data_IF_682479837481
#
_entry.id   IF_682479837481
#
_cell.length_a   1.000
_cell.length_b   1.000
_cell.length_c   1.000
_cell.angle_alpha   90.00
_cell.angle_beta   90.00
_cell.angle_gamma   90.00
#
_symmetry.space_group_name_H-M   'P 1'
#
loop_
_entity.id
_entity.type
_entity.pdbx_description
1 polymer ?
#
# COMPACT_ATOMS: atom_id res chain seq x y z
N UNK A 1 18.95 -4.25 -4.28
CA UNK A 1 17.44 -4.74 -3.48
C UNK A 1 17.19 -3.58 -4.44
N UNK A 2 15.97 -4.04 -5.38
CA UNK A 2 14.94 -2.84 -6.41
C UNK A 2 13.90 -3.17 -5.97
N UNK A 3 13.04 -2.59 -5.72
CA UNK A 3 11.86 -1.89 -4.63
C UNK A 3 10.85 -1.44 -5.68
N UNK A 4 9.99 -1.36 -6.15
CA UNK A 4 9.13 -0.98 -6.73
C UNK A 4 7.87 -0.81 -5.61
N UNK A 5 7.47 0.95 -5.40
CA UNK A 5 6.21 1.34 -4.78
C UNK A 5 5.15 1.93 -5.77
N UNK A 6 4.36 1.47 -5.42
CA UNK A 6 2.61 1.67 -6.79
C UNK A 6 2.01 2.53 -5.46
N UNK A 7 1.56 3.92 -5.99
CA UNK A 7 0.92 4.58 -5.19
C UNK A 7 -0.66 5.22 -6.31
N UNK A 8 -1.81 5.18 -5.66
CA UNK A 8 -2.59 5.92 -6.45
C UNK A 8 -3.06 6.59 -7.18
N UNK A 9 -3.44 6.61 -7.90
CA UNK A 9 -3.86 8.01 -8.57
C UNK A 9 -5.19 8.78 -8.39
N UNK A 10 -5.81 7.82 -8.11
CA UNK A 10 -7.39 8.53 -7.17
C UNK A 10 -7.10 9.52 -6.39
N UNK A 11 -8.08 10.60 -6.81
CA UNK A 11 -7.99 12.20 -5.51
C UNK A 11 -9.54 12.15 -5.33
N UNK A 12 -10.34 11.20 -5.63
CA UNK A 12 -12.21 11.80 -4.86
C UNK A 12 -12.60 10.95 -4.03
N UNK A 13 -12.82 11.18 -2.58
CA UNK A 13 -13.62 10.91 -1.89
C UNK A 13 -15.08 10.15 -2.13
N UNK A 14 -14.96 9.12 -3.00
CA UNK A 14 -16.35 8.92 -3.55
C UNK A 14 -17.41 10.29 -3.86
N UNK A 15 -18.88 10.10 -3.85
CA UNK A 15 -19.61 11.50 -3.91
C UNK A 15 -19.32 12.65 -3.14
N UNK A 16 -18.61 12.71 -1.77
CA UNK A 16 -18.13 13.67 -0.70
C UNK A 16 -18.21 14.87 -1.41
N UNK A 17 -17.47 15.23 -2.26
CA UNK A 17 -16.85 16.50 -2.47
C UNK A 17 -15.38 16.89 -1.63
N UNK A 18 -15.10 15.76 -0.90
CA UNK A 18 -13.82 15.49 -0.50
C UNK A 18 -12.78 14.76 -1.42
N UNK A 19 -11.75 15.11 -1.10
CA UNK A 19 -10.30 14.75 -1.95
C UNK A 19 -9.93 13.68 -0.72
N UNK A 20 -9.16 13.21 -1.65
CA UNK A 20 -8.37 11.90 -1.16
C UNK A 20 -7.18 11.55 -2.25
N UNK A 21 -6.22 10.66 -1.19
CA UNK A 21 -5.03 10.17 -2.56
C UNK A 21 -4.31 9.46 -1.31
N UNK A 22 -3.17 8.91 -1.77
CA UNK A 22 -2.12 8.23 -1.08
C UNK A 22 -2.05 9.15 0.50
N UNK A 23 -1.94 8.16 1.42
CA UNK A 23 -1.39 8.85 3.14
C UNK A 23 -0.05 9.25 3.08
N UNK A 24 0.45 10.67 3.57
CA UNK A 24 1.56 11.01 3.32
C UNK A 24 2.58 10.19 3.74
N UNK A 25 2.17 10.07 5.28
CA UNK A 25 3.44 8.95 6.40
C UNK A 25 3.56 7.56 5.35
N UNK A 26 2.31 6.84 4.65
CA UNK A 26 2.20 5.85 4.21
C UNK A 26 3.10 5.43 3.42
N UNK A 27 3.40 6.53 2.71
CA UNK A 27 4.98 6.74 1.87
C UNK A 27 6.08 7.23 2.18
N UNK A 28 6.14 8.27 2.70
CA UNK A 28 7.55 8.50 3.28
C UNK A 28 7.98 7.99 4.42
N UNK A 29 7.74 7.12 5.35
CA UNK A 29 8.14 5.93 6.29
C UNK A 29 8.48 4.37 5.57
N UNK A 30 7.94 4.38 4.89
CA UNK A 30 8.41 3.09 3.47
C UNK A 30 9.65 3.69 2.95
N UNK A 31 9.39 4.75 2.52
CA UNK A 31 10.39 4.76 1.29
C UNK A 31 12.02 5.17 1.87
N UNK A 32 11.65 5.61 2.93
CA UNK A 32 13.00 6.21 3.81
C UNK A 32 13.77 4.84 4.30
N UNK A 33 13.11 3.58 4.75
CA UNK A 33 13.21 2.53 5.69
C UNK A 33 14.03 2.14 4.30
N UNK A 34 13.49 2.37 3.32
CA UNK A 34 13.99 1.34 2.14
C UNK A 34 15.43 2.18 1.49
N UNK A 35 15.33 3.71 1.33
CA UNK A 35 16.56 4.13 1.06
C UNK A 35 17.75 4.42 1.60
N UNK A 36 17.40 4.33 2.82
CA UNK A 36 18.66 4.27 4.04
C UNK A 36 18.94 3.20 4.18
N UNK A 37 18.01 2.25 3.98
CA UNK A 37 18.92 0.48 3.63
C UNK A 37 19.88 0.70 2.55
N UNK A 38 19.87 1.59 1.92
CA UNK A 38 20.13 1.24 0.45
C UNK A 38 19.49 0.82 -0.86
N UNK A 39 18.43 0.26 -0.64
CA UNK A 39 17.43 -0.09 -1.66
C UNK A 39 17.29 0.87 -3.48
N UNK A 40 17.86 0.73 -4.49
CA UNK A 40 17.08 1.14 -5.69
C UNK A 40 15.30 1.39 -5.94
N UNK A 41 14.89 2.55 -5.57
CA UNK A 41 13.25 3.07 -5.37
C UNK A 41 12.79 3.48 -6.81
N UNK A 42 11.68 2.20 -7.25
CA UNK A 42 11.07 2.86 -8.85
C UNK A 42 9.69 3.06 -7.53
N UNK A 43 9.15 4.53 -8.67
CA UNK A 43 7.64 4.98 -7.79
C UNK A 43 7.13 4.95 -8.82
N UNK A 44 5.35 3.81 -9.44
CA UNK A 44 4.86 4.42 -10.15
C UNK A 44 3.29 4.51 -9.59
N UNK A 45 2.24 4.94 -10.47
CA UNK A 45 1.03 5.00 -10.20
C UNK A 45 0.75 4.72 -11.71
N UNK A 46 -0.74 4.44 -11.50
CA UNK A 46 -1.87 4.20 -12.37
C UNK A 46 -1.67 5.39 -13.63
N UNK A 47 -1.97 6.52 -13.49
CA UNK A 47 -1.66 7.41 -14.89
C UNK A 47 -0.12 7.87 -14.44
N UNK A 48 0.99 7.93 -13.73
CA UNK A 48 2.12 8.18 -14.03
C UNK A 48 2.57 9.72 -13.25
N UNK A 49 3.04 10.61 -13.43
CA UNK A 49 2.81 11.69 -13.11
C UNK A 49 3.15 12.04 -11.15
N UNK A 50 2.86 13.03 -10.94
CA UNK A 50 2.04 13.66 -9.41
C UNK A 50 0.95 12.75 -8.33
N UNK A 51 1.17 11.60 -8.05
CA UNK A 51 0.25 10.83 -7.46
C UNK A 51 -0.51 12.18 -6.42
N UNK A 52 -2.10 12.09 -6.33
CA UNK A 52 -2.45 12.78 -5.12
C UNK A 52 -2.56 12.27 -4.04
N UNK A 53 -2.36 13.69 -2.89
CA UNK A 53 -1.75 13.22 -1.49
C UNK A 53 -3.22 13.34 -0.73
N UNK A 54 -3.53 12.78 -0.16
CA UNK A 54 -4.96 12.94 0.89
C UNK A 54 -4.39 14.61 1.70
N UNK A 55 -5.29 15.07 1.69
CA UNK A 55 -5.23 16.28 2.24
C UNK A 55 -4.87 16.22 4.24
N UNK A 56 -5.80 15.21 4.48
CA UNK A 56 -5.81 15.00 5.89
C UNK A 56 -5.06 14.35 6.52
N UNK A 57 -3.70 13.92 5.43
CA UNK A 57 -2.54 13.33 5.96
C UNK A 57 -1.70 13.98 6.05
N UNK A 58 -1.40 15.79 5.57
CA UNK A 58 -0.61 16.63 5.62
C UNK A 58 -1.12 17.61 6.83
N UNK A 59 -1.94 17.67 7.76
CA UNK A 59 -2.60 17.63 8.83
C UNK A 59 -1.30 17.76 9.67
N UNK A 60 -1.48 19.21 10.75
CA UNK A 60 -0.21 19.26 11.53
C UNK A 60 -0.34 18.12 12.77
N UNK A 61 -1.12 17.56 13.00
CA UNK A 61 -1.42 16.42 13.84
C UNK A 61 -0.95 15.00 13.43
N UNK A 62 -0.68 14.75 12.24
CA UNK A 62 -0.67 13.76 11.25
C UNK A 62 0.75 13.66 10.58
N UNK A 63 1.48 14.91 11.33
CA UNK A 63 2.68 14.98 10.30
C UNK A 63 4.20 14.12 11.68
N UNK A 64 4.51 13.41 10.71
CA UNK A 64 5.50 12.45 11.58
C UNK A 64 7.40 12.73 11.12
N UNK A 65 8.08 12.07 12.05
CA UNK A 65 9.58 12.57 11.60
C UNK A 65 9.86 12.38 9.88
N UNK A 66 9.28 11.13 9.22
CA UNK A 66 9.59 11.21 7.91
C UNK A 66 8.55 11.89 7.00
N UNK A 67 7.24 12.42 7.33
CA UNK A 67 7.10 13.36 6.47
C UNK A 67 7.32 14.59 6.49
N UNK A 68 7.82 15.36 7.72
CA UNK A 68 9.02 16.31 7.92
C UNK A 68 10.37 16.41 7.18
N UNK A 69 10.98 15.26 6.92
CA UNK A 69 11.63 15.05 6.23
C UNK A 69 11.77 14.96 4.68
N UNK A 70 10.88 14.67 4.54
CA UNK A 70 10.18 15.05 3.17
C UNK A 70 9.83 15.78 2.75
N UNK A 71 9.76 16.88 3.56
CA UNK A 71 9.06 18.49 3.17
C UNK A 71 10.61 19.01 2.80
N UNK A 72 12.03 18.57 2.79
CA UNK A 72 12.95 19.00 2.83
C UNK A 72 14.28 18.10 2.04
N UNK A 73 13.42 17.20 1.21
CA UNK A 73 14.05 16.28 0.28
C UNK A 73 13.74 16.81 -0.80
N UNK A 74 14.18 17.55 -1.60
CA UNK A 74 13.76 18.23 -3.03
C UNK A 74 13.79 16.64 -4.29
N UNK A 75 15.30 15.84 -3.70
CA UNK A 75 14.90 14.82 -4.60
C UNK A 75 13.96 13.80 -4.50
N UNK A 76 13.63 13.19 -3.03
CA UNK A 76 12.19 12.63 -2.99
C UNK A 76 11.35 12.93 -3.59
N UNK A 77 10.73 14.36 -3.76
CA UNK A 77 9.36 15.16 -4.09
C UNK A 77 9.42 15.38 -5.50
N UNK A 78 10.99 15.04 -6.28
CA UNK A 78 11.05 15.47 -7.84
C UNK A 78 10.25 13.33 -8.42
N UNK A 79 11.14 12.61 -7.28
CA UNK A 79 10.87 11.35 -7.62
C UNK A 79 9.37 11.05 -7.42
N UNK A 80 8.33 11.71 -6.60
CA UNK A 80 7.38 11.58 -6.57
C UNK A 80 6.43 12.55 -8.08
N UNK A 81 6.85 13.53 -8.05
CA UNK A 81 6.60 14.34 -9.05
C UNK A 81 6.00 13.49 -10.64
N UNK A 82 6.97 12.76 -10.51
CA UNK A 82 7.16 12.02 -11.87
C UNK A 82 7.48 10.13 -12.02
N UNK A 83 6.38 9.65 -11.31
CA UNK A 83 6.53 8.52 -11.27
C UNK A 83 5.66 7.81 -12.45
N UNK A 84 6.41 6.53 -13.03
CA UNK A 84 6.29 5.90 -14.01
C UNK A 84 4.94 5.61 -14.15
N UNK A 85 4.38 5.53 -15.01
CA UNK A 85 2.98 4.58 -15.15
C UNK A 85 2.79 3.23 -15.33
N UNK A 86 2.09 2.69 -14.54
CA UNK A 86 1.57 1.77 -14.37
C UNK A 86 1.97 0.23 -15.37
N UNK A 87 1.44 0.66 -16.51
CA UNK A 87 1.17 0.21 -17.33
C UNK A 87 2.74 -0.06 -18.13
N UNK A 88 3.87 1.01 -17.64
CA UNK A 88 4.78 0.45 -18.26
C UNK A 88 6.18 -0.51 -17.45
N UNK A 89 5.61 -0.61 -16.21
CA UNK A 89 6.42 -1.29 -15.61
C UNK A 89 6.50 -2.97 -15.64
N UNK A 90 7.39 -3.27 -15.32
CA UNK A 90 7.95 -5.04 -15.70
C UNK A 90 8.38 -5.33 -14.00
N UNK A 91 7.51 -6.10 -13.41
CA UNK A 91 8.32 -6.68 -12.41
C UNK A 91 9.00 -7.65 -12.37
N UNK A 92 9.89 -8.17 -13.45
CA UNK A 92 10.87 -8.59 -13.57
C UNK A 92 12.38 -7.73 -13.58
N UNK A 93 12.17 -6.58 -13.10
CA UNK A 93 13.12 -6.03 -12.83
C UNK A 93 13.32 -5.43 -11.78
N UNK A 94 12.21 -6.03 -10.61
CA UNK A 94 12.04 -5.84 -8.93
C UNK A 94 12.50 -6.79 -7.93
N UNK A 95 12.76 -6.55 -7.02
CA UNK A 95 12.91 -8.11 -6.11
C UNK A 95 11.72 -8.28 -4.84
N UNK A 96 11.26 -6.30 -4.87
CA UNK A 96 9.92 -6.65 -4.00
C UNK A 96 8.73 -5.13 -4.91
N UNK A 97 7.71 -5.26 -4.25
CA UNK A 97 6.74 -4.37 -4.24
C UNK A 97 6.03 -3.89 -3.26
N UNK A 98 5.67 -2.67 -3.00
CA UNK A 98 5.02 -2.04 -1.77
C UNK A 98 4.09 -1.24 -2.03
N UNK A 99 2.72 -1.31 -1.16
CA UNK A 99 1.80 -0.34 -1.89
C UNK A 99 1.60 0.88 -0.50
N UNK A 100 1.71 1.72 -0.67
CA UNK A 100 1.61 2.83 0.12
C UNK A 100 -0.89 2.81 -0.14
N UNK A 101 -0.61 3.24 1.58
CA UNK A 101 -2.22 3.37 1.62
C UNK A 101 -2.64 4.79 0.96
N UNK A 102 -3.77 4.71 2.53
CA UNK A 102 -4.97 6.24 1.91
C UNK A 102 -6.15 5.68 1.51
N UNK A 103 -6.91 6.13 1.44
CA UNK A 103 -7.71 5.61 0.41
C UNK A 103 -8.01 5.49 -0.72
N UNK A 104 -7.22 6.40 -1.63
CA UNK A 104 -7.32 6.05 -3.24
C UNK A 104 -7.37 4.87 -3.46
N UNK A 105 -6.41 4.25 -3.32
CA UNK A 105 -6.06 2.55 -3.78
C UNK A 105 -7.64 1.42 -3.64
N UNK A 106 -8.56 1.92 -3.26
CA UNK A 106 -10.03 1.32 -2.73
C UNK A 106 -10.54 1.58 -4.02
N UNK A 107 -10.27 2.57 -5.18
CA UNK A 107 -11.17 3.06 -6.17
C UNK A 107 -10.30 2.64 -7.78
N UNK A 108 -9.16 2.78 -7.62
CA UNK A 108 -8.38 2.53 -8.73
C UNK A 108 -7.45 0.96 -8.20
N UNK A 109 -6.36 0.95 -7.92
CA UNK A 109 -5.63 0.12 -7.61
C UNK A 109 -6.25 -1.13 -7.67
N UNK A 110 -7.77 -1.32 -6.75
CA UNK A 110 -7.95 -2.73 -6.28
C UNK A 110 -9.03 -3.57 -7.50
N UNK A 111 -8.87 -2.71 -8.51
CA UNK A 111 -9.39 -2.64 -10.18
C UNK A 111 -8.63 -2.58 -10.90
N UNK A 112 -7.46 -2.61 -10.83
CA UNK A 112 -6.30 -2.30 -11.95
C UNK A 112 -6.05 -3.53 -12.40
N UNK A 113 -6.20 -3.83 -13.57
CA UNK A 113 -5.31 -5.12 -14.54
C UNK A 113 -4.30 -5.03 -14.26
N UNK A 114 -3.75 -3.90 -14.72
CA UNK A 114 -1.99 -4.10 -14.43
C UNK A 114 -0.92 -4.20 -12.94
N UNK A 115 -2.00 -3.84 -11.96
CA UNK A 115 -1.27 -3.84 -10.62
C UNK A 115 -1.69 -5.36 -10.60
N UNK A 116 -2.96 -5.98 -10.64
CA UNK A 116 -3.20 -7.66 -10.41
C UNK A 116 -2.02 -8.40 -11.14
N UNK A 117 -2.07 -8.51 -12.57
CA UNK A 117 -0.62 -8.86 -12.98
C UNK A 117 0.64 -8.51 -12.51
N UNK A 118 1.34 -7.32 -11.68
CA UNK A 118 2.30 -7.39 -11.01
C UNK A 118 2.65 -7.87 -9.69
N UNK A 119 0.97 -8.24 -9.10
CA UNK A 119 1.28 -8.60 -8.39
C UNK A 119 1.28 -10.15 -8.09
N UNK A 120 0.46 -11.00 -8.77
CA UNK A 120 0.58 -12.36 -9.46
C UNK A 120 1.89 -12.79 -9.76
N UNK A 121 2.46 -11.87 -10.93
CA UNK A 121 4.30 -12.05 -11.23
C UNK A 121 5.21 -12.37 -9.99
N UNK A 122 5.01 -11.57 -9.20
CA UNK A 122 5.56 -10.95 -7.98
C UNK A 122 5.53 -12.73 -7.18
N UNK A 123 4.08 -12.89 -6.94
CA UNK A 123 4.05 -14.26 -6.46
C UNK A 123 4.65 -15.36 -7.32
N UNK A 124 4.45 -15.32 -8.21
CA UNK A 124 4.82 -16.57 -9.10
C UNK A 124 6.63 -16.35 -9.02
N UNK A 125 7.19 -15.74 -9.13
CA UNK A 125 8.73 -15.14 -8.77
C UNK A 125 9.03 -15.16 -7.31
N UNK A 126 8.28 -15.74 -6.24
CA UNK A 126 8.63 -15.60 -4.89
C UNK A 126 8.93 -14.14 -4.35
N UNK A 127 8.32 -13.21 -4.85
CA UNK A 127 9.25 -12.08 -4.67
C UNK A 127 8.49 -11.16 -3.27
N UNK A 128 8.66 -10.31 -2.79
CA UNK A 128 7.73 -9.77 -1.07
C UNK A 128 7.02 -8.89 -2.07
N UNK A 129 6.01 -8.95 -1.06
CA UNK A 129 4.85 -7.97 -2.15
C UNK A 129 4.32 -7.78 -0.39
N UNK A 130 4.31 -6.44 -0.65
CA UNK A 130 3.63 -5.37 1.11
C UNK A 130 2.74 -4.80 0.21
N UNK A 131 1.83 -4.31 1.95
CA UNK A 131 0.66 -3.38 1.27
C UNK A 131 0.16 -3.04 3.03
N UNK A 132 -0.03 -1.66 3.13
CA UNK A 132 -0.33 -0.89 4.09
C UNK A 132 -1.92 -0.24 4.02
N UNK A 133 -2.68 0.06 5.58
CA UNK A 133 -3.75 0.45 5.87
C UNK A 133 -4.88 -0.05 4.31
N UNK A 134 -5.10 1.02 3.47
CA UNK A 134 -6.39 0.35 2.27
C UNK A 134 -5.72 -0.27 1.32
N UNK A 135 -4.09 -0.44 1.44
CA UNK A 135 -3.65 -1.14 0.08
C UNK A 135 -4.15 -2.36 -0.28
N UNK A 136 -3.76 -3.27 1.33
CA UNK A 136 -4.17 -4.85 1.06
C UNK A 136 -5.33 -4.87 -0.40
N UNK A 137 -6.55 -3.61 -0.44
CA UNK A 137 -7.61 -3.68 -1.23
C UNK A 137 -7.05 -3.90 -2.80
N UNK A 138 -6.13 -3.94 -2.85
CA UNK A 138 -4.97 -4.43 -4.26
C UNK A 138 -5.01 -5.71 -4.41
N UNK A 139 -5.67 -6.86 -3.37
CA UNK A 139 -5.65 -8.29 -3.70
C UNK A 139 -7.15 -8.52 -3.85
N UNK A 140 -7.66 -7.99 -4.28
CA UNK A 140 -9.40 -8.25 -4.16
C UNK A 140 -9.72 -9.16 -5.25
N UNK A 141 -8.90 -8.89 -6.14
CA UNK A 141 -8.96 -9.29 -7.61
C UNK A 141 -7.89 -9.94 -8.07
N UNK A 142 -7.07 -10.30 -7.12
CA UNK A 142 -5.54 -11.16 -7.91
C UNK A 142 -5.77 -12.84 -7.25
N UNK A 143 -5.89 -13.28 -8.46
CA UNK A 143 -6.40 -15.05 -8.44
C UNK A 143 -5.39 -15.65 -8.96
N UNK A 144 -4.58 -16.22 -8.05
CA UNK A 144 -3.34 -17.47 -8.35
C UNK A 144 -3.35 -18.72 -9.24
N UNK A 145 -4.56 -18.75 -8.95
CA UNK A 145 -5.77 -20.10 -9.72
C UNK A 145 -6.94 -19.83 -9.45
N UNK A 146 -7.85 -20.63 -10.55
CA UNK A 146 -8.72 -20.69 -10.77
C UNK A 146 -9.85 -21.05 -9.13
N UNK A 147 -10.85 -19.89 -8.92
CA UNK A 147 -11.28 -19.77 -7.67
C UNK A 147 -10.42 -19.52 -6.41
N UNK A 148 -9.07 -19.13 -6.61
CA UNK A 148 -7.94 -19.48 -5.41
C UNK A 148 -7.59 -17.70 -5.35
N UNK A 149 -8.14 -16.84 -4.54
CA UNK A 149 -7.30 -15.62 -4.61
C UNK A 149 -5.69 -15.33 -3.47
N UNK A 150 -5.17 -14.78 -4.01
CA UNK A 150 -3.75 -14.76 -3.23
C UNK A 150 -3.85 -14.52 -1.89
N UNK A 151 -4.74 -13.97 -0.99
CA UNK A 151 -4.76 -14.34 0.48
C UNK A 151 -5.62 -15.10 0.84
N UNK A 152 -6.16 -16.46 0.11
CA UNK A 152 -6.83 -17.38 0.30
C UNK A 152 -5.87 -18.40 1.31
N UNK A 153 -6.06 -18.35 2.30
CA UNK A 153 -5.79 -19.13 3.43
C UNK A 153 -4.45 -19.01 4.29
N UNK A 154 -4.25 -17.42 3.30
CA UNK A 154 -3.04 -16.60 4.17
C UNK A 154 -3.13 -15.74 5.13
N UNK A 155 -2.60 -15.44 6.50
CA UNK A 155 -2.42 -14.71 7.38
C UNK A 155 -1.93 -13.11 6.76
N UNK A 156 -3.02 -12.18 7.09
CA UNK A 156 -3.11 -10.69 6.99
C UNK A 156 -3.92 -10.08 7.54
N UNK A 157 -3.58 -8.80 7.80
CA UNK A 157 -4.29 -7.44 7.89
C UNK A 157 -4.25 -6.24 6.70
N UNK A 158 -4.86 -5.23 7.35
CA UNK A 158 -5.34 -4.01 7.02
C UNK A 158 -6.59 -3.23 7.84
N UNK A 159 -6.81 -2.16 7.11
CA UNK A 159 -7.52 -1.75 7.82
C UNK A 159 -9.16 -1.90 7.97
N UNK A 160 -9.18 -1.74 9.71
CA UNK A 160 -10.11 -2.18 10.23
C UNK A 160 -11.69 -1.94 9.80
N UNK A 161 -12.89 -2.10 9.83
CA UNK A 161 -13.98 -1.34 10.20
C UNK A 161 -14.46 -0.48 11.23
N UNK A 162 -13.83 -0.93 12.24
CA UNK A 162 -13.95 0.31 13.01
C UNK A 162 -12.83 1.36 12.96
N UNK A 163 -11.79 1.08 12.24
CA UNK A 163 -11.13 2.19 11.99
C UNK A 163 -12.10 3.04 11.23
N UNK A 164 -12.41 2.39 9.88
CA UNK A 164 -13.36 3.49 8.67
C UNK A 164 -14.45 4.06 9.75
N UNK A 165 -15.26 3.32 10.38
CA UNK A 165 -15.99 3.86 11.01
C UNK A 165 -15.65 5.04 11.86
N UNK A 166 -14.91 5.41 12.65
CA UNK A 166 -14.39 5.61 13.65
C UNK A 166 -13.70 6.98 12.33
N UNK A 167 -13.88 7.62 11.33
CA UNK A 167 -13.72 8.04 10.26
C UNK A 167 -14.87 8.81 9.33
N UNK A 168 -15.29 7.97 9.86
CA UNK A 168 -16.74 7.90 9.13
C UNK A 168 -17.49 8.25 7.79
N UNK A 169 -16.36 7.22 7.39
CA UNK A 169 -16.19 6.29 5.73
C UNK A 169 -16.62 5.08 5.38
N UNK A 170 -17.59 4.69 6.11
CA UNK A 170 -17.96 3.12 6.05
C UNK A 170 -19.08 3.05 5.26
N UNK A 171 -19.94 4.60 5.08
CA UNK A 171 -20.93 4.09 4.09
C UNK A 171 -20.32 5.18 2.49
N UNK A 172 -19.24 5.84 2.59
CA UNK A 172 -18.43 6.31 1.47
C UNK A 172 -17.17 5.27 0.47
N UNK A 173 -16.51 4.27 0.90
CA UNK A 173 -16.03 3.78 0.58
C UNK A 173 -16.48 2.62 -0.40
N UNK A 174 -16.26 1.91 -1.38
CA UNK A 174 -16.84 1.16 -2.61
C UNK A 174 -16.62 -0.04 -2.31
N UNK A 175 -15.90 -0.52 -1.14
CA UNK A 175 -15.70 -1.61 -0.42
C UNK A 175 -15.27 -1.55 1.33
N UNK A 176 -15.40 -2.59 2.21
CA UNK A 176 -15.01 -2.05 3.47
C UNK A 176 -13.82 -4.03 3.04
N UNK A 177 -12.64 -2.81 3.65
CA UNK A 177 -11.60 -4.06 3.14
C UNK A 177 -11.17 -5.05 3.87
N UNK A 178 -11.52 -5.08 5.21
CA UNK A 178 -11.32 -5.76 6.30
C UNK A 178 -12.57 -6.98 5.66
N UNK A 179 -13.82 -6.70 5.15
CA UNK A 179 -14.56 -7.99 4.47
C UNK A 179 -14.50 -8.39 3.30
N UNK A 180 -13.76 -7.11 2.57
CA UNK A 180 -13.34 -8.18 1.21
C UNK A 180 -12.29 -9.07 1.92
N UNK A 181 -10.93 -8.89 2.35
CA UNK A 181 -10.04 -9.81 3.22
C UNK A 181 -11.07 -11.20 3.38
N UNK A 182 -11.93 -10.94 4.20
CA UNK A 182 -12.46 -12.47 5.02
C UNK A 182 -13.19 -12.99 3.47
N UNK A 183 -13.79 -12.52 2.42
CA UNK A 183 -14.78 -13.13 1.31
C UNK A 183 -13.79 -13.48 0.84
N UNK A 184 -12.65 -13.30 0.57
CA UNK A 184 -11.33 -13.96 -0.26
C UNK A 184 -11.11 -15.06 0.30
N UNK A 185 -11.25 -15.54 1.96
CA UNK A 185 -10.72 -16.68 2.34
C UNK A 185 -9.89 -16.51 3.80
N UNK A 186 -9.19 -14.78 3.61
CA UNK A 186 -7.79 -14.64 4.12
C UNK A 186 -8.12 -14.85 5.72
N UNK A 187 -7.11 -15.29 6.46
CA UNK A 187 -7.13 -15.11 8.14
C UNK A 187 -6.96 -13.71 8.63
N UNK A 188 -7.41 -13.14 8.50
CA UNK A 188 -7.74 -11.69 8.97
C UNK A 188 -7.27 -11.45 10.20
N UNK A 189 -6.58 -10.61 10.73
CA UNK A 189 -6.11 -10.43 12.44
C UNK A 189 -6.15 -9.00 12.46
N UNK A 190 -6.37 -8.19 13.52
CA UNK A 190 -6.30 -7.06 13.73
C UNK A 190 -5.85 -6.47 15.41
N UNK A 191 -5.07 -5.47 14.80
CA UNK A 191 -4.90 -5.24 17.03
C UNK A 191 -5.50 -4.07 17.24
N UNK A 192 -5.01 -3.72 18.33
CA UNK A 192 -6.16 -1.87 18.51
C UNK A 192 -6.25 -1.42 17.47
N UNK A 193 -7.38 -0.38 17.27
CA UNK A 193 -7.54 0.66 16.78
C UNK A 193 -6.39 1.52 16.70
N UNK A 194 -5.90 2.03 15.27
CA UNK A 194 -4.44 3.24 15.56
C UNK A 194 -3.50 2.52 15.72
N UNK A 195 -3.18 1.27 16.41
CA UNK A 195 -1.96 0.64 16.90
C UNK A 195 -1.26 0.43 16.00
N UNK A 196 0.11 0.14 16.04
CA UNK A 196 0.74 -0.67 15.01
C UNK A 196 0.38 -2.09 14.68
N UNK A 197 0.26 -2.94 14.13
CA UNK A 197 -0.17 -4.53 13.44
C UNK A 197 0.40 -4.55 11.83
N UNK A 198 1.11 -5.58 12.39
CA UNK A 198 1.91 -5.58 10.91
C UNK A 198 1.94 -7.20 10.77
N UNK A 199 1.63 -7.88 9.45
CA UNK A 199 1.19 -9.48 9.49
C UNK A 199 2.69 -9.66 8.83
N UNK A 200 3.30 -10.63 8.94
CA UNK A 200 4.23 -11.56 7.47
C UNK A 200 3.68 -12.99 7.68
N UNK A 201 3.60 -13.05 6.36
CA UNK A 201 2.54 -14.60 6.03
C UNK A 201 3.73 -14.96 4.68
N UNK A 202 5.28 -15.17 5.25
CA UNK A 202 6.10 -15.82 4.00
C UNK A 202 6.14 -14.52 2.93
N UNK A 203 6.20 -14.73 1.81
CA UNK A 203 6.49 -13.41 1.14
C UNK A 203 5.70 -12.22 1.10
N UNK A 204 4.51 -12.51 1.79
CA UNK A 204 3.09 -11.41 1.95
C UNK A 204 3.26 -10.72 3.21
N UNK A 205 3.26 -9.41 3.10
CA UNK A 205 3.39 -8.82 4.65
C UNK A 205 2.32 -7.68 4.19
N UNK A 206 1.84 -7.29 5.14
CA UNK A 206 0.51 -6.31 5.82
C UNK A 206 0.43 -5.88 6.73
N UNK A 207 0.19 -4.74 6.53
CA UNK A 207 -0.19 -3.57 7.78
C UNK A 207 -1.66 -2.51 8.08
N UNK A 208 -1.72 -2.56 9.40
CA UNK A 208 -3.28 -2.22 9.49
C UNK A 208 -3.81 -1.23 9.47
N UNK A 209 -2.26 0.42 9.52
CA UNK A 209 -3.29 1.36 9.69
C UNK A 209 -1.64 2.23 9.36
N UNK A 210 -1.73 3.26 9.18
CA UNK A 210 -0.46 4.48 9.59
C UNK A 210 0.30 4.38 10.22
N UNK A 211 0.52 3.44 11.26
CA UNK A 211 1.26 3.51 12.54
C UNK A 211 2.18 2.23 11.92
N UNK A 212 1.32 1.12 11.56
CA UNK A 212 1.75 0.11 10.70
C UNK A 212 2.99 0.39 9.66
N UNK A 213 3.18 1.30 8.99
CA UNK A 213 4.31 1.56 7.81
C UNK A 213 5.74 1.22 7.67
N UNK A 214 6.13 1.76 8.54
CA UNK A 214 7.72 1.47 9.00
C UNK A 214 7.66 0.32 9.40
N UNK A 215 6.99 -0.42 10.42
CA UNK A 215 6.92 -2.08 10.73
C UNK A 215 6.91 -2.61 9.82
N UNK A 216 5.81 -2.41 8.48
CA UNK A 216 6.01 -2.96 7.24
C UNK A 216 7.02 -3.02 6.51
N UNK A 217 7.50 -2.19 6.50
CA UNK A 217 8.71 -1.74 5.52
C UNK A 217 10.17 -2.48 6.36
N UNK A 218 9.84 -2.62 7.34
CA UNK A 218 11.26 -3.46 7.94
C UNK A 218 11.08 -4.46 7.86
N UNK A 219 9.92 -5.32 7.74
CA UNK A 219 9.36 -6.41 7.55
C UNK A 219 9.53 -6.96 6.08
N UNK A 220 9.53 -6.13 5.02
CA UNK A 220 9.93 -5.91 3.42
C UNK A 220 11.47 -6.02 3.87
N UNK A 221 12.17 -5.36 4.06
CA UNK A 221 13.64 -5.55 4.29
C UNK A 221 14.27 -7.00 4.82
N UNK A 222 14.05 -7.43 6.46
CA UNK A 222 14.12 -8.63 6.60
C UNK A 222 13.94 -9.67 5.92
N UNK A 223 12.46 -10.01 5.33
CA UNK A 223 12.09 -10.94 4.32
C UNK A 223 13.48 -10.73 2.90
N UNK A 224 13.68 -9.98 3.17
CA UNK A 224 14.48 -9.86 1.42
C UNK A 224 15.80 -10.22 1.73
N UNK A 225 16.21 -9.92 2.82
CA UNK A 225 17.82 -10.42 3.37
C UNK A 225 17.76 -11.79 3.64
N UNK A 226 16.62 -12.18 4.24
CA UNK A 226 16.78 -13.60 4.55
C UNK A 226 16.30 -14.62 3.36
N UNK A 227 16.00 -14.17 2.27
CA UNK A 227 16.03 -15.21 1.29
C UNK A 227 16.79 -15.39 -0.01
#
# INVERSE_FOLDING_TARGET
>A
MKILMVLTSHDQMGDTGHKTGFWLEEFTAPFYVFKDAGADITLASPKGGQPPVDPNSEAEEALTETTRRFTKDAHAKEMLASTKKLADVDMNQYDAIFYPGGHGPLWDLANDDKSAELIKTAYEQDKVIGAVCHAPGVFKNVFIKPGQNIVGGREVTGFTNTEEEAVQLTNVVPFLLEDVLKENNARYSRGEDWAPHIVVDGKLITGQNPASSEGAAKAVLQTLQDG
#
